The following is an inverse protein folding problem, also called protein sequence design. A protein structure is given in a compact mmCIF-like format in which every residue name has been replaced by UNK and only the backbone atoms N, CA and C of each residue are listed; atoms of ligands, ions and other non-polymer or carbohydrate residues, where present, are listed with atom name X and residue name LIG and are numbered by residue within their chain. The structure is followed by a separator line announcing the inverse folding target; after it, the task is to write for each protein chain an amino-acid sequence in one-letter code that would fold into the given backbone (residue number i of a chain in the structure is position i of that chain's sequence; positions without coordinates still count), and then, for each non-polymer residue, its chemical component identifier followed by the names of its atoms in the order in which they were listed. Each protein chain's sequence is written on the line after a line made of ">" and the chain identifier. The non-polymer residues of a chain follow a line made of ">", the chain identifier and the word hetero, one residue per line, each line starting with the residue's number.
data_IF_013055768222
#
_entry.id   IF_013055768222
#
_cell.length_a   1.000
_cell.length_b   1.000
_cell.length_c   1.000
_cell.angle_alpha   90.00
_cell.angle_beta   90.00
_cell.angle_gamma   90.00
#
_symmetry.space_group_name_H-M   'P 1'
#
loop_
_entity.id
_entity.type
_entity.pdbx_description
1 polymer ?
#
# COMPACT_ATOMS: atom_id res chain seq x y z
N UNK A 1 -10.58 -22.32 14.56
CA UNK A 1 -11.24 -20.64 14.33
C UNK A 1 -10.27 -20.09 13.70
N UNK A 2 -10.21 -19.76 12.08
CA UNK A 2 -9.13 -18.82 11.31
C UNK A 2 -9.58 -17.33 11.67
N UNK A 3 -8.49 -16.64 11.97
CA UNK A 3 -8.85 -14.94 12.09
C UNK A 3 -9.50 -13.93 10.94
N UNK A 4 -10.37 -13.36 11.47
CA UNK A 4 -10.72 -12.49 10.54
C UNK A 4 -10.06 -11.63 9.58
N UNK A 5 -8.91 -11.26 10.08
CA UNK A 5 -7.85 -10.39 9.30
C UNK A 5 -6.11 -11.25 9.88
N UNK A 6 -5.02 -10.56 9.16
CA UNK A 6 -3.83 -10.89 9.49
C UNK A 6 -2.84 -9.06 8.67
N UNK A 7 -2.90 -8.46 10.07
CA UNK A 7 -2.09 -7.31 9.66
C UNK A 7 -0.78 -7.52 9.83
N UNK A 8 0.19 -7.05 8.99
CA UNK A 8 1.39 -7.35 8.79
C UNK A 8 2.04 -5.87 7.88
N UNK A 9 3.44 -5.68 8.39
CA UNK A 9 3.99 -5.12 7.97
C UNK A 9 4.10 -5.37 5.90
N UNK A 10 3.88 -4.36 4.87
CA UNK A 10 3.51 -4.37 3.80
C UNK A 10 3.86 -3.10 3.42
N UNK A 11 4.69 -2.68 2.03
CA UNK A 11 5.17 -1.68 1.17
C UNK A 11 6.26 -2.37 -0.04
N UNK A 12 6.41 -1.84 -1.33
CA UNK A 12 7.04 -2.09 -2.36
C UNK A 12 8.48 -2.57 -1.78
N UNK A 13 9.01 -2.10 -0.71
CA UNK A 13 10.28 -3.32 -0.21
C UNK A 13 10.38 -4.07 0.58
N UNK A 14 9.19 -4.26 0.82
CA UNK A 14 8.87 -5.46 1.96
C UNK A 14 7.41 -6.40 1.83
N UNK A 15 7.92 -7.13 0.73
CA UNK A 15 6.55 -8.07 0.05
C UNK A 15 6.70 -9.02 0.83
N UNK A 16 5.18 -9.41 1.08
CA UNK A 16 4.60 -11.13 1.63
C UNK A 16 4.22 -11.72 0.90
N UNK A 17 4.27 -11.99 -0.62
CA UNK A 17 3.48 -12.72 -1.20
C UNK A 17 3.23 -14.15 -1.16
N UNK A 18 3.90 -15.24 -0.14
CA UNK A 18 3.50 -16.31 0.45
C UNK A 18 2.58 -16.05 1.68
N UNK A 19 3.22 -15.18 1.99
CA UNK A 19 1.51 -15.57 3.17
C UNK A 19 0.59 -14.33 2.48
N UNK A 20 0.60 -13.49 1.96
CA UNK A 20 -0.48 -13.17 1.39
C UNK A 20 -1.01 -14.19 0.54
N UNK A 21 -0.48 -14.80 -0.20
CA UNK A 21 -1.14 -16.03 -0.70
C UNK A 21 -1.69 -17.08 -0.19
N UNK A 22 -1.43 -17.57 1.31
CA UNK A 22 -1.59 -18.26 2.27
C UNK A 22 -3.32 -17.78 2.83
N UNK A 23 -2.81 -16.33 3.39
CA UNK A 23 -4.07 -15.68 3.81
C UNK A 23 -5.34 -15.33 2.67
N UNK A 24 -5.19 -15.18 1.73
CA UNK A 24 -5.76 -15.57 0.16
C UNK A 24 -6.80 -17.21 0.12
N UNK A 25 -5.70 -18.34 0.48
CA UNK A 25 -6.46 -19.28 0.54
C UNK A 25 -7.42 -19.81 1.55
N UNK A 26 -6.92 -19.31 2.58
CA UNK A 26 -7.53 -18.34 3.87
C UNK A 26 -8.91 -18.37 4.27
N UNK A 27 -9.11 -17.42 3.09
CA UNK A 27 -10.33 -16.91 3.55
C UNK A 27 -9.80 -15.50 4.14
N UNK A 28 -8.52 -15.22 5.09
CA UNK A 28 -8.12 -14.25 6.01
C UNK A 28 -7.77 -12.79 5.38
N UNK A 29 -8.52 -11.81 5.58
CA UNK A 29 -8.36 -10.37 5.53
C UNK A 29 -6.94 -9.95 5.72
N UNK A 30 -6.03 -9.85 4.38
CA UNK A 30 -4.79 -9.57 4.44
C UNK A 30 -4.51 -7.69 4.57
N UNK A 31 -4.28 -7.31 5.68
CA UNK A 31 -4.24 -5.45 6.05
C UNK A 31 -2.57 -5.51 6.47
N UNK A 32 -2.16 -4.57 5.14
CA UNK A 32 -1.11 -3.37 5.63
C UNK A 32 -1.01 -2.49 6.90
N UNK A 33 0.51 -2.83 7.29
CA UNK A 33 0.41 -1.78 8.31
C UNK A 33 2.23 -0.80 7.87
N UNK A 34 2.26 0.16 8.52
CA UNK A 34 3.49 0.99 7.95
C UNK A 34 3.79 0.80 6.33
N UNK A 35 2.76 1.18 5.60
CA UNK A 35 2.51 1.03 4.10
C UNK A 35 3.73 2.05 3.66
N UNK A 36 4.26 3.03 4.47
CA UNK A 36 5.09 4.14 3.74
C UNK A 36 6.44 4.00 4.61
N UNK A 37 6.74 2.71 5.53
CA UNK A 37 8.07 2.16 5.95
C UNK A 37 8.35 2.82 6.80
N UNK A 38 7.65 3.83 7.44
CA UNK A 38 8.07 5.28 8.27
C UNK A 38 8.27 6.10 7.86
N UNK A 39 8.37 6.44 6.12
CA UNK A 39 9.18 7.64 5.94
C UNK A 39 10.37 7.24 5.51
N UNK A 40 11.14 6.00 5.52
CA UNK A 40 12.21 5.68 4.75
C UNK A 40 12.80 6.14 4.02
N UNK A 41 14.29 6.99 3.45
CA UNK A 41 14.29 7.64 2.34
C UNK A 41 14.09 6.36 1.27
N UNK A 42 14.61 5.20 1.27
CA UNK A 42 15.02 4.47 0.82
C UNK A 42 13.49 3.93 -0.17
N UNK A 43 12.90 3.89 0.73
CA UNK A 43 11.11 3.88 -0.03
C UNK A 43 10.66 4.99 -1.12
N UNK A 44 10.45 6.10 0.22
CA UNK A 44 9.79 7.40 -0.33
C UNK A 44 10.47 8.82 -1.55
N UNK A 45 11.95 8.05 -1.38
CA UNK A 45 13.11 8.85 -2.58
C UNK A 45 13.04 7.90 -3.82
N UNK A 46 12.31 6.55 -3.86
CA UNK A 46 12.54 5.49 -4.59
C UNK A 46 12.10 5.88 -6.22
N UNK A 47 13.01 6.14 -7.14
CA UNK A 47 12.86 6.64 -8.23
C UNK A 47 11.62 6.35 -9.19
N UNK A 48 11.30 5.29 -8.88
CA UNK A 48 10.29 4.62 -9.64
C UNK A 48 8.86 5.37 -8.71
N UNK A 49 9.00 5.38 -7.52
CA UNK A 49 8.00 5.96 -6.47
C UNK A 49 7.53 7.12 -7.11
N UNK A 50 8.58 7.90 -7.15
CA UNK A 50 8.88 9.29 -7.68
C UNK A 50 8.19 9.50 -8.95
N UNK A 51 8.73 8.73 -9.78
CA UNK A 51 8.17 9.21 -10.99
C UNK A 51 6.58 8.79 -11.64
N UNK A 52 6.44 7.52 -10.61
CA UNK A 52 4.78 7.51 -10.34
C UNK A 52 4.14 8.66 -9.80
N UNK A 53 4.49 9.05 -9.26
CA UNK A 53 3.62 10.39 -8.28
C UNK A 53 3.89 11.34 -9.04
N UNK A 54 5.09 11.81 -9.71
CA UNK A 54 5.17 12.89 -10.80
C UNK A 54 4.13 12.73 -12.64
N UNK A 55 3.99 11.38 -12.38
CA UNK A 55 3.17 11.19 -13.72
C UNK A 55 1.78 11.31 -13.44
N UNK A 56 1.35 10.38 -12.02
CA UNK A 56 -0.47 10.60 -11.83
C UNK A 56 -0.40 12.46 -10.93
N UNK A 57 0.45 13.00 -11.06
CA UNK A 57 0.06 14.27 -10.29
C UNK A 57 -0.32 14.50 -8.70
N UNK A 58 0.59 13.15 -8.02
CA UNK A 58 -0.37 13.10 -6.78
C UNK A 58 1.12 12.80 -5.85
N UNK A 59 0.82 12.89 -4.46
CA UNK A 59 2.18 12.95 -3.39
C UNK A 59 2.81 11.34 -3.15
N UNK A 60 4.03 10.94 -3.00
CA UNK A 60 4.23 9.76 -2.88
C UNK A 60 3.68 9.07 -1.89
N UNK A 61 3.29 9.42 -0.38
CA UNK A 61 2.61 8.52 0.29
C UNK A 61 1.02 8.14 -0.73
N UNK A 62 0.41 8.98 -1.48
CA UNK A 62 -0.85 8.44 -1.59
C UNK A 62 -0.75 7.22 -2.88
N UNK A 63 0.72 7.06 -3.59
CA UNK A 63 1.42 6.18 -4.33
C UNK A 63 1.55 5.26 -3.51
N UNK A 64 2.18 5.43 -2.84
CA UNK A 64 2.22 4.05 -1.88
C UNK A 64 0.94 3.54 -1.06
N UNK A 65 0.31 4.15 -1.07
CA UNK A 65 -1.11 3.56 -0.09
C UNK A 65 -1.87 2.99 -1.58
N UNK A 66 -2.21 3.15 -2.65
CA UNK A 66 -2.86 2.95 -3.55
C UNK A 66 -2.00 2.26 -4.46
N UNK A 67 -0.91 1.75 -3.90
CA UNK A 67 -0.29 0.66 -4.72
C UNK A 67 -0.84 -0.76 -3.53
N UNK A 68 -0.66 -0.32 -2.27
CA UNK A 68 -1.10 -1.64 -2.00
C UNK A 68 -2.62 -2.00 -1.93
N UNK A 69 -3.42 -1.10 -1.68
CA UNK A 69 -4.88 -0.66 -2.41
C UNK A 69 -5.53 -1.47 -3.93
N UNK A 70 -4.86 -1.60 -4.70
CA UNK A 70 -4.54 -2.06 -6.63
C UNK A 70 -4.34 -3.75 -5.84
N UNK A 71 -3.52 -4.11 -4.73
CA UNK A 71 -3.44 -5.61 -4.80
C UNK A 71 -4.27 -6.26 -4.02
N UNK A 72 -5.40 -5.40 -3.72
CA UNK A 72 -6.59 -5.98 -2.70
C UNK A 72 -6.00 -6.39 -1.41
N UNK A 73 -4.91 -5.31 -1.14
CA UNK A 73 -4.90 -5.33 0.76
C UNK A 73 -5.49 -4.48 1.35
N UNK A 74 -5.77 -4.33 2.57
CA UNK A 74 -6.53 -3.45 3.28
C UNK A 74 -5.31 -2.53 3.83
N UNK A 75 -5.74 -1.17 3.66
CA UNK A 75 -4.66 0.06 4.03
C UNK A 75 -5.03 0.28 5.21
N UNK A 76 -4.29 0.82 6.37
CA UNK A 76 -4.90 1.90 7.51
C UNK A 76 -3.36 2.53 7.72
N UNK A 77 -3.85 3.89 7.23
CA UNK A 77 -2.86 5.53 7.00
C UNK A 77 -3.13 5.90 7.86
N UNK A 78 -2.01 6.03 9.28
CA UNK A 78 -2.16 6.95 10.47
C UNK A 78 -1.73 8.39 10.09
N UNK A 79 -2.54 9.31 9.99
CA UNK A 79 -2.28 11.01 10.29
C UNK A 79 -3.17 11.72 11.54
N UNK A 80 -2.06 12.49 12.23
CA UNK A 80 -3.10 13.44 12.92
C UNK A 80 -3.74 14.87 12.58
N UNK A 81 -3.05 14.99 10.67
CA UNK A 81 -3.29 16.32 10.19
C UNK A 81 -4.69 15.87 9.39
N UNK A 82 -5.41 16.69 9.66
CA UNK A 82 -7.10 16.70 8.56
C UNK A 82 -6.68 16.64 7.21
N UNK A 83 -5.94 17.60 6.58
CA UNK A 83 -5.71 17.55 5.11
C UNK A 83 -4.61 16.21 4.31
N UNK A 84 -3.85 15.38 5.81
CA UNK A 84 -3.27 14.57 5.15
C UNK A 84 -4.32 13.00 5.39
N UNK A 85 -5.61 13.33 6.28
CA UNK A 85 -6.61 12.25 6.18
C UNK A 85 -7.58 12.48 5.08
N UNK A 86 -7.86 13.53 4.41
CA UNK A 86 -8.65 13.55 3.41
C UNK A 86 -7.42 13.12 2.18
N UNK A 87 -6.37 13.59 1.79
CA UNK A 87 -5.36 13.08 0.97
C UNK A 87 -5.48 11.42 0.42
N UNK A 88 -5.08 10.73 1.96
CA UNK A 88 -5.17 9.70 2.30
C UNK A 88 -6.59 8.77 1.89
N UNK A 89 -7.51 9.25 1.80
CA UNK A 89 -9.33 8.51 1.28
C UNK A 89 -8.67 9.01 0.05
N UNK A 90 -8.15 9.33 -0.90
CA UNK A 90 -7.82 9.83 -1.83
C UNK A 90 -7.02 8.67 -2.80
N UNK A 91 -6.41 7.46 -1.90
CA UNK A 91 -5.57 6.61 -2.40
C UNK A 91 -6.59 5.47 -2.93
N UNK A 92 -7.78 5.43 -3.02
CA UNK A 92 -9.20 4.58 -3.34
C UNK A 92 -9.62 4.51 -4.83
N UNK A 93 -9.23 6.15 -5.39
CA UNK A 93 -9.59 6.31 -6.47
C UNK A 93 -8.46 6.94 -7.50
N UNK A 94 -7.35 7.62 -6.90
CA UNK A 94 -6.50 8.62 -7.78
C UNK A 94 -5.48 7.74 -8.64
N UNK A 95 -5.20 6.45 -8.16
CA UNK A 95 -4.40 5.81 -9.03
C UNK A 95 -4.32 4.50 -9.42
N UNK A 96 -4.73 3.77 -10.41
CA UNK A 96 -4.58 2.74 -11.38
C UNK A 96 -3.12 2.45 -11.37
N UNK A 97 -3.03 2.04 -10.56
CA UNK A 97 -1.22 1.08 -10.73
C UNK A 97 -1.66 -0.50 -11.44
N UNK A 98 -0.70 -0.39 -12.34
CA UNK A 98 -0.87 -1.28 -12.97
C UNK A 98 -0.13 -2.75 -12.79
N UNK A 99 -0.08 -3.47 -11.57
CA UNK A 99 0.83 -4.53 -11.27
C UNK A 99 1.11 -5.68 -12.52
N UNK A 100 2.28 -5.54 -12.47
CA UNK A 100 3.03 -6.52 -13.78
C UNK A 100 2.25 -8.07 -12.65
N UNK A 101 2.00 -8.53 -13.31
CA UNK A 101 1.89 -10.00 -13.25
C UNK A 101 2.89 -10.55 -13.34
N UNK A 102 3.67 -10.89 -12.45
CA UNK A 102 4.91 -12.07 -12.90
C UNK A 102 4.38 -13.32 -13.03
N UNK A 103 4.54 -13.48 -14.21
CA UNK A 103 4.17 -14.57 -14.89
C UNK A 103 5.06 -15.98 -14.52
#
# INVERSE_FOLDING_TARGET
>A
MMPCANQVEYHPHFTRDELKDYCRKEGIFFQAFSSLARHQPELVEDPAVLALAKKHNVSVPLVLLAWAHCQGVGIVPKSATPQRIIENLEASYAVAVTTRSSS
#
